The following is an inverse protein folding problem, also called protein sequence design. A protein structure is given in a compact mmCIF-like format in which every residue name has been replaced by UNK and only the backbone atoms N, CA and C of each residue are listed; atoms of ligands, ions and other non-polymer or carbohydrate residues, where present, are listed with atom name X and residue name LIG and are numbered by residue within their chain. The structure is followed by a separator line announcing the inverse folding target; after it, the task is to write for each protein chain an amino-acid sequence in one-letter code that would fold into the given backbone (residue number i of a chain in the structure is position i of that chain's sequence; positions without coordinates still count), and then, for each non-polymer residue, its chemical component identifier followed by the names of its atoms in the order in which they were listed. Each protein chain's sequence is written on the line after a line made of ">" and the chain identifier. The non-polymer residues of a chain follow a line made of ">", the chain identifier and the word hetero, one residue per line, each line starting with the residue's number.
data_IF_751013020470
#
_entry.id   IF_751013020470
#
_cell.length_a   1.000
_cell.length_b   1.000
_cell.length_c   1.000
_cell.angle_alpha   90.00
_cell.angle_beta   90.00
_cell.angle_gamma   90.00
#
_symmetry.space_group_name_H-M   'P 1'
#
loop_
_entity.id
_entity.type
_entity.pdbx_description
1 polymer ?
#
# COMPACT_ATOMS: atom_id res chain seq x y z
N UNK A 1 25.24 15.74 -2.58
CA UNK A 1 24.79 15.77 -0.52
C UNK A 1 23.24 16.06 0.01
N UNK A 2 22.38 14.48 -0.21
CA UNK A 2 21.24 14.75 0.01
C UNK A 2 21.26 14.98 1.98
N UNK A 3 20.78 16.09 2.13
CA UNK A 3 20.31 15.93 3.47
C UNK A 3 18.54 15.57 4.00
N UNK A 4 19.50 14.80 4.79
CA UNK A 4 18.47 13.39 5.84
C UNK A 4 17.08 13.99 6.10
N UNK A 5 16.61 15.21 6.16
CA UNK A 5 15.28 16.16 5.84
C UNK A 5 14.86 15.65 4.69
N UNK A 6 15.30 15.79 3.24
CA UNK A 6 14.70 15.56 2.37
C UNK A 6 13.85 14.63 1.79
N UNK A 7 14.25 13.36 2.45
CA UNK A 7 14.09 12.18 2.00
C UNK A 7 12.81 12.05 2.90
N UNK A 8 12.51 12.04 4.28
CA UNK A 8 11.18 12.05 5.29
C UNK A 8 10.17 11.77 4.41
N UNK A 9 9.69 12.32 3.35
CA UNK A 9 8.20 12.43 2.55
C UNK A 9 8.26 11.24 1.77
N UNK A 10 9.39 11.19 0.65
CA UNK A 10 9.84 9.79 0.17
C UNK A 10 9.23 8.66 0.82
N UNK A 11 10.55 8.52 1.99
CA UNK A 11 10.49 7.14 2.88
C UNK A 11 8.88 7.35 3.39
N UNK A 12 8.09 7.91 3.83
CA UNK A 12 6.62 7.65 3.89
C UNK A 12 5.74 7.18 3.27
N UNK A 13 6.17 7.67 1.88
CA UNK A 13 5.30 7.31 0.51
C UNK A 13 5.30 6.10 0.42
N UNK A 14 6.69 5.90 0.42
CA UNK A 14 7.29 4.16 0.29
C UNK A 14 6.71 3.34 1.56
N UNK A 15 6.77 3.61 2.66
CA UNK A 15 5.99 2.99 3.83
C UNK A 15 4.81 3.02 3.46
N UNK A 16 4.09 3.70 2.84
CA UNK A 16 2.35 3.50 2.67
C UNK A 16 2.28 2.65 1.38
N UNK A 17 3.02 2.77 0.46
CA UNK A 17 3.33 1.61 -1.06
C UNK A 17 3.19 0.71 -0.44
N UNK A 18 4.16 0.18 0.16
CA UNK A 18 4.93 -1.18 0.84
C UNK A 18 3.47 -1.37 1.80
N UNK A 19 2.69 -0.94 2.39
CA UNK A 19 1.33 -1.28 3.31
C UNK A 19 0.73 -1.40 2.24
N UNK A 20 0.33 -0.77 0.81
CA UNK A 20 -0.74 -1.52 0.46
C UNK A 20 -0.53 -2.36 -0.51
N UNK A 21 0.52 -2.26 -0.82
CA UNK A 21 1.11 -3.71 -1.39
C UNK A 21 0.92 -4.86 -0.51
N UNK A 22 1.64 -4.55 0.75
CA UNK A 22 1.39 -5.92 1.52
C UNK A 22 0.40 -6.33 1.72
N UNK A 23 -0.75 -5.52 1.85
CA UNK A 23 -2.13 -5.68 1.70
C UNK A 23 -2.78 -6.69 1.26
N UNK A 24 -3.06 -5.63 -0.39
CA UNK A 24 -3.10 -6.83 -1.17
C UNK A 24 -2.69 -8.26 -2.13
N UNK A 25 -1.47 -8.01 -1.14
CA UNK A 25 -0.30 -9.53 -1.24
C UNK A 25 -1.07 -10.72 -0.75
N UNK A 26 -1.66 -10.13 0.85
CA UNK A 26 -2.61 -10.94 1.81
C UNK A 26 -3.83 -11.54 1.01
N UNK A 27 -4.30 -10.40 0.47
CA UNK A 27 -6.00 -10.44 0.01
C UNK A 27 -5.52 -11.55 -0.90
N UNK A 28 -4.60 -11.42 -2.31
CA UNK A 28 -4.11 -12.66 -2.99
C UNK A 28 -4.13 -14.23 -2.55
N UNK A 29 -3.10 -14.17 -1.88
CA UNK A 29 -2.97 -15.07 -1.27
C UNK A 29 -4.12 -15.80 -0.05
N UNK A 30 -5.20 -15.50 -0.14
CA UNK A 30 -5.92 -16.06 0.49
C UNK A 30 -6.06 -15.88 2.02
N UNK A 31 -5.34 -15.03 2.42
CA UNK A 31 -4.97 -15.07 4.09
C UNK A 31 -5.71 -14.42 4.90
N UNK A 32 -6.87 -13.23 4.27
CA UNK A 32 -7.39 -12.82 4.24
C UNK A 32 -8.75 -11.97 3.22
N UNK A 33 -9.71 -12.33 3.69
CA UNK A 33 -11.03 -11.19 2.36
C UNK A 33 -10.42 -9.88 2.59
N UNK A 34 -11.21 -9.89 1.14
CA UNK A 34 -10.85 -8.65 0.86
C UNK A 34 -11.06 -7.11 1.86
N UNK A 35 -10.64 -6.39 2.25
CA UNK A 35 -10.69 -5.59 3.15
C UNK A 35 -10.49 -4.05 3.11
N UNK A 36 -11.78 -3.50 3.15
CA UNK A 36 -11.63 -2.07 3.14
C UNK A 36 -11.27 -0.74 3.90
N UNK A 37 -10.72 -1.95 5.03
CA UNK A 37 -10.04 -1.08 6.49
C UNK A 37 -8.90 -0.60 6.08
N UNK A 38 -8.56 0.81 6.81
CA UNK A 38 -7.43 1.81 6.69
C UNK A 38 -6.49 1.50 7.50
N UNK A 39 -4.97 0.67 7.52
CA UNK A 39 -4.77 0.72 8.75
C UNK A 39 -4.65 2.58 9.29
N UNK A 40 -5.24 2.26 10.83
CA UNK A 40 -4.52 3.60 12.01
C UNK A 40 -3.14 4.23 11.82
N UNK A 41 -2.02 3.34 11.21
CA UNK A 41 -0.62 3.89 11.21
C UNK A 41 -0.38 4.35 10.02
N UNK A 42 -2.10 4.32 9.02
CA UNK A 42 -1.60 5.60 7.18
C UNK A 42 -2.10 6.97 7.74
N UNK A 43 -1.08 8.05 7.73
CA UNK A 43 -1.54 9.32 8.06
C UNK A 43 -2.50 10.20 7.39
N UNK A 44 -3.60 10.66 7.77
CA UNK A 44 -5.25 11.15 6.96
C UNK A 44 -4.71 11.64 5.84
N UNK A 45 -3.78 12.76 5.48
CA UNK A 45 -2.88 12.98 4.35
C UNK A 45 -2.82 11.84 2.69
N UNK A 46 -2.21 10.43 3.54
CA UNK A 46 -1.91 9.84 2.87
C UNK A 46 -2.78 8.58 2.36
N UNK A 47 -3.50 8.74 3.21
CA UNK A 47 -4.67 7.73 2.78
C UNK A 47 -5.59 7.69 1.49
N UNK A 48 -5.50 8.31 1.02
CA UNK A 48 -6.09 8.49 -0.39
C UNK A 48 -4.76 8.20 -1.26
N UNK A 49 -3.86 8.37 -1.13
CA UNK A 49 -2.64 7.38 -1.97
C UNK A 49 -2.26 5.64 -1.77
N UNK A 50 -2.74 5.66 -0.39
CA UNK A 50 -2.40 4.15 0.00
C UNK A 50 -3.78 3.55 -0.82
N UNK A 51 -5.41 4.05 -1.06
CA UNK A 51 -5.80 3.43 -1.83
C UNK A 51 -5.69 3.46 -3.29
N UNK A 52 -5.51 4.10 -3.65
CA UNK A 52 -4.97 4.60 -4.84
C UNK A 52 -4.25 3.00 -5.43
N UNK A 53 -2.52 3.07 -4.44
CA UNK A 53 -2.07 1.98 -4.77
C UNK A 53 -2.53 0.53 -4.10
N UNK A 54 -3.33 0.38 -3.03
CA UNK A 54 -3.67 -0.65 -2.77
C UNK A 54 -4.42 -1.00 -4.02
N UNK A 55 -5.37 -0.63 -4.55
CA UNK A 55 -6.24 -0.80 -6.22
C UNK A 55 -5.10 -1.38 -7.21
N UNK A 56 -4.43 -0.61 -7.34
CA UNK A 56 -3.47 -1.13 -8.06
C UNK A 56 -2.82 -2.19 -7.81
N UNK A 57 -2.53 -2.44 -7.03
CA UNK A 57 -1.87 -3.90 -6.24
C UNK A 57 -2.69 -4.78 -6.33
N UNK A 58 -4.06 -4.81 -6.21
CA UNK A 58 -5.17 -5.75 -6.68
C UNK A 58 -5.40 -6.11 -7.66
N UNK A 59 -5.08 -4.84 -9.18
CA UNK A 59 -5.16 -5.37 -10.10
C UNK A 59 -4.07 -6.25 -10.55
N UNK A 60 -2.97 -6.06 -10.42
CA UNK A 60 -1.65 -7.11 -10.89
C UNK A 60 -1.36 -8.25 -10.00
N UNK A 61 -1.91 -8.56 -8.59
CA UNK A 61 -1.76 -9.66 -7.95
C UNK A 61 -3.91 -10.34 -8.52
N UNK A 62 -3.74 -10.58 -9.60
CA UNK A 62 -4.61 -11.52 -9.92
C UNK A 62 -3.79 -13.34 -10.15
N UNK A 63 -4.79 -14.50 -9.86
CA UNK A 63 -4.24 -15.75 -10.02
C UNK A 63 -3.96 -15.45 -11.70
N UNK A 64 -2.46 -15.75 -11.76
CA UNK A 64 -2.15 -15.81 -13.63
C UNK A 64 -2.73 -17.44 -13.79
N UNK A 65 -4.27 -17.24 -14.55
CA UNK A 65 -5.22 -18.42 -15.41
C UNK A 65 -6.40 -18.37 -14.41
N UNK A 66 -7.13 -18.60 -15.01
CA UNK A 66 -8.85 -18.77 -15.21
C UNK A 66 -8.71 -19.74 -16.75
#
# INVERSE_FOLDING_TARGET
>A
MEKMGDSLPIILDKAVDFMASTQAFKEYMKQSSVSEHIPEDIPDEKVFFYIQRLNYYRSIYHPIGK
#
